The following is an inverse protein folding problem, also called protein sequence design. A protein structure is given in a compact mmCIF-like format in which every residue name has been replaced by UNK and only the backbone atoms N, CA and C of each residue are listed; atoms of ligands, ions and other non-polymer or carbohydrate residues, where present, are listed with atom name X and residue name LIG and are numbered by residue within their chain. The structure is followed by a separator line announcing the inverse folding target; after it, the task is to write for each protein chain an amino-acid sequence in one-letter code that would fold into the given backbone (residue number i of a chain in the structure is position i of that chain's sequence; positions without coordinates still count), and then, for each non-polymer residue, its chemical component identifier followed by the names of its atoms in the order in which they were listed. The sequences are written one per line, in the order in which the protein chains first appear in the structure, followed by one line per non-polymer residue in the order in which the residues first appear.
data_IF_782343322673
#
_entry.id   IF_782343322673
#
_cell.length_a   1.000
_cell.length_b   1.000
_cell.length_c   1.000
_cell.angle_alpha   90.00
_cell.angle_beta   90.00
_cell.angle_gamma   90.00
#
_symmetry.space_group_name_H-M   'P 1'
#
loop_
_entity.id
_entity.type
_entity.pdbx_description
1 polymer ?
#
# COMPACT_ATOMS: atom_id res chain seq x y z
N UNK A 1 0.10 -0.63 19.06
CA UNK A 1 -1.21 -0.39 20.16
C UNK A 1 -2.42 -0.53 18.41
N UNK A 2 -3.24 -1.26 19.39
CA UNK A 2 -4.79 -1.37 18.76
C UNK A 2 -5.40 -0.30 18.26
N UNK A 3 -5.08 0.31 16.90
CA UNK A 3 -6.01 1.76 16.35
C UNK A 3 -7.27 1.62 16.44
N UNK A 4 -8.16 0.44 16.81
CA UNK A 4 -9.46 0.18 17.17
C UNK A 4 -10.01 0.46 18.13
N UNK A 5 -9.00 0.83 19.13
CA UNK A 5 -8.94 1.76 20.14
C UNK A 5 -9.34 3.28 20.67
N UNK A 6 -8.40 4.20 19.51
CA UNK A 6 -7.89 5.33 19.44
C UNK A 6 -9.46 5.86 19.68
N UNK A 7 -9.38 7.14 20.14
CA UNK A 7 -10.15 7.75 20.80
C UNK A 7 -10.01 9.36 19.82
N UNK A 8 -8.79 9.48 20.16
CA UNK A 8 -8.23 10.49 19.50
C UNK A 8 -6.97 10.58 18.37
N UNK A 9 -7.11 11.50 17.63
CA UNK A 9 -5.82 11.61 16.44
C UNK A 9 -5.18 12.98 17.26
N UNK A 10 -3.75 12.51 17.56
CA UNK A 10 -3.12 13.50 18.05
C UNK A 10 -1.92 14.22 16.94
N UNK A 11 -1.52 15.10 16.52
CA UNK A 11 -1.00 16.06 15.74
C UNK A 11 0.18 16.39 16.02
N UNK A 12 1.33 16.83 16.10
CA UNK A 12 2.74 17.34 16.21
C UNK A 12 3.31 18.55 15.18
N UNK A 13 3.48 19.76 14.97
CA UNK A 13 3.72 20.29 14.09
C UNK A 13 5.42 20.97 14.72
N UNK A 14 6.62 20.26 13.96
CA UNK A 14 7.66 20.12 13.96
C UNK A 14 8.39 21.93 13.19
N UNK A 15 9.35 22.72 13.75
CA UNK A 15 9.94 23.50 12.73
C UNK A 15 11.39 22.91 12.48
N UNK A 16 12.09 22.91 11.33
CA UNK A 16 13.24 22.42 10.87
C UNK A 16 14.30 23.39 10.64
N UNK A 17 15.24 23.85 11.00
CA UNK A 17 16.02 25.03 10.93
C UNK A 17 17.72 24.21 10.20
N UNK A 18 18.02 24.61 9.16
CA UNK A 18 19.42 23.83 8.74
C UNK A 18 20.52 25.10 9.75
N UNK A 19 20.43 26.05 9.61
CA UNK A 19 21.32 26.68 10.37
C UNK A 19 21.76 26.60 11.38
N UNK A 20 20.35 25.93 12.42
CA UNK A 20 20.74 25.68 14.00
C UNK A 20 20.86 24.45 13.90
N UNK A 21 21.94 23.61 13.30
CA UNK A 21 22.69 22.51 13.39
C UNK A 21 21.37 21.13 13.50
N UNK A 22 20.55 21.31 12.08
CA UNK A 22 19.73 20.49 11.67
C UNK A 22 18.47 19.89 12.21
N UNK A 23 18.63 20.41 13.39
CA UNK A 23 17.51 19.70 14.74
C UNK A 23 15.80 20.00 14.42
N UNK A 24 15.29 18.75 14.43
CA UNK A 24 13.34 19.36 14.74
C UNK A 24 13.30 20.04 15.88
N UNK A 25 12.41 20.82 15.86
CA UNK A 25 11.74 21.27 17.47
C UNK A 25 10.42 21.36 17.01
N UNK A 26 9.81 20.49 18.50
CA UNK A 26 8.42 20.48 18.44
C UNK A 26 7.69 22.33 18.83
N UNK A 27 7.17 22.61 17.99
CA UNK A 27 6.51 23.74 18.17
C UNK A 27 5.00 23.73 18.46
N UNK A 28 3.95 23.27 17.74
CA UNK A 28 2.81 22.91 18.27
C UNK A 28 1.90 21.52 18.48
N UNK A 29 1.24 21.47 19.30
CA UNK A 29 0.33 20.16 19.13
C UNK A 29 -1.10 20.22 19.03
N UNK A 30 -2.17 19.51 18.91
CA UNK A 30 -3.29 19.26 19.04
C UNK A 30 -3.59 17.84 18.47
N UNK A 31 -4.77 18.07 18.96
CA UNK A 31 -5.57 16.15 18.66
C UNK A 31 -6.98 16.77 18.72
N UNK A 32 -7.34 15.58 17.64
CA UNK A 32 -9.21 15.07 16.95
C UNK A 32 -9.90 14.58 17.89
N UNK A 33 -11.34 14.35 18.79
CA UNK A 33 -11.97 13.44 19.15
C UNK A 33 -12.52 12.60 17.86
N UNK A 34 -11.99 11.95 17.25
CA UNK A 34 -12.74 10.69 16.47
C UNK A 34 -13.64 10.20 16.00
N UNK A 35 -14.34 10.07 17.11
CA UNK A 35 -16.24 9.61 17.57
C UNK A 35 -16.72 10.76 16.68
N UNK A 36 -16.64 12.20 17.06
CA UNK A 36 -17.01 13.17 16.43
C UNK A 36 -17.21 13.40 15.23
N UNK A 37 -15.68 12.82 14.22
CA UNK A 37 -15.39 12.72 13.03
C UNK A 37 -16.49 11.46 12.42
N UNK A 38 -16.79 10.46 12.91
CA UNK A 38 -17.54 9.50 12.37
C UNK A 38 -18.90 9.08 12.45
N UNK A 39 -19.18 9.83 14.04
CA UNK A 39 -20.90 9.53 13.86
C UNK A 39 -21.89 9.97 13.11
N UNK A 40 -21.32 11.42 12.26
CA UNK A 40 -21.85 11.71 10.96
C UNK A 40 -22.05 10.66 9.56
N UNK A 41 -20.91 9.59 9.87
CA UNK A 41 -20.84 8.80 8.28
C UNK A 41 -21.47 7.68 8.73
N UNK A 42 -21.89 7.69 9.82
CA UNK A 42 -22.76 6.37 10.12
C UNK A 42 -24.59 6.19 9.76
N UNK A 43 -24.63 7.60 9.65
CA UNK A 43 -26.18 7.69 9.90
C UNK A 43 -26.48 8.18 8.60
N UNK A 44 -25.40 8.28 7.41
CA UNK A 44 -25.92 8.94 6.40
C UNK A 44 -25.73 7.67 5.52
N UNK A 45 -26.59 7.05 4.91
CA UNK A 45 -26.45 5.38 4.05
C UNK A 45 -26.17 5.96 2.49
N UNK A 46 -24.91 6.81 2.58
CA UNK A 46 -24.46 7.25 0.92
C UNK A 46 -23.31 6.96 0.88
N UNK A 47 -23.69 6.08 -0.10
CA UNK A 47 -21.91 5.60 -0.69
C UNK A 47 -20.96 7.01 -1.33
N UNK A 48 -20.98 7.39 -0.63
CA UNK A 48 -20.20 9.62 -0.84
C UNK A 48 -18.85 9.68 0.11
N UNK A 49 -17.85 9.72 -0.30
CA UNK A 49 -16.74 10.37 0.09
C UNK A 49 -17.12 11.42 1.38
N UNK A 50 -16.57 11.58 2.48
CA UNK A 50 -16.87 12.63 3.16
C UNK A 50 -16.02 13.31 3.63
N UNK A 51 -15.55 14.52 3.24
CA UNK A 51 -14.74 15.39 3.25
C UNK A 51 -14.82 16.33 4.88
N UNK A 52 -14.07 16.37 5.98
CA UNK A 52 -14.57 16.95 7.13
C UNK A 52 -13.48 18.01 7.34
N UNK A 53 -13.82 19.35 7.50
CA UNK A 53 -12.83 20.33 7.11
C UNK A 53 -13.07 20.54 8.91
N UNK A 54 -11.83 20.52 9.38
CA UNK A 54 -11.64 21.23 11.26
C UNK A 54 -10.46 21.70 11.05
N UNK A 55 -10.97 22.83 12.32
CA UNK A 55 -9.73 24.13 12.98
C UNK A 55 -9.33 23.52 14.20
N UNK A 56 -8.19 23.12 14.07
CA UNK A 56 -7.24 22.21 15.01
C UNK A 56 -6.83 23.61 16.14
N UNK A 57 -7.45 23.90 16.90
CA UNK A 57 -6.94 25.02 18.05
C UNK A 57 -5.07 24.30 18.46
N UNK A 58 -4.37 24.85 18.19
CA UNK A 58 -2.80 24.53 18.45
C UNK A 58 -2.36 25.04 19.74
N UNK A 59 -1.99 24.51 20.43
CA UNK A 59 -0.96 24.80 22.24
C UNK A 59 0.25 24.97 21.94
N UNK A 60 1.17 26.39 21.82
CA UNK A 60 0.55 27.13 23.06
C UNK A 60 -0.83 28.13 22.34
N UNK A 61 -0.54 28.42 21.23
CA UNK A 61 -1.25 29.24 19.96
C UNK A 61 -0.99 28.67 18.63
N UNK A 62 -2.24 29.35 18.04
CA UNK A 62 -2.47 28.67 16.73
C UNK A 62 -3.54 28.25 16.01
N UNK A 63 -3.92 27.91 15.03
CA UNK A 63 -5.27 27.26 14.67
C UNK A 63 -4.54 26.39 13.04
N UNK A 64 -4.25 25.24 12.96
CA UNK A 64 -4.80 24.43 11.98
C UNK A 64 -5.76 24.13 11.15
N UNK A 65 -5.79 24.27 9.60
CA UNK A 65 -7.07 24.00 9.15
C UNK A 65 -6.90 22.48 8.74
N UNK A 66 -7.37 21.21 8.99
CA UNK A 66 -7.31 20.62 8.48
C UNK A 66 -8.46 19.58 7.60
N UNK A 67 -7.69 18.85 5.94
CA UNK A 67 -9.11 18.42 5.93
C UNK A 67 -9.36 16.99 5.69
N UNK A 68 -9.69 16.03 6.44
CA UNK A 68 -9.85 14.73 7.28
C UNK A 68 -11.08 13.74 5.59
N UNK A 69 -10.39 12.59 5.31
CA UNK A 69 -11.39 12.13 4.48
C UNK A 69 -11.36 11.09 4.99
N UNK A 70 -13.37 10.98 5.03
CA UNK A 70 -13.60 8.98 5.19
C UNK A 70 -13.88 8.49 4.40
N UNK A 71 -13.54 7.24 3.81
CA UNK A 71 -14.11 6.35 3.09
C UNK A 71 -14.55 5.38 3.74
N UNK A 72 -15.56 4.49 3.73
CA UNK A 72 -15.49 2.98 3.31
C UNK A 72 -15.10 2.26 3.20
N UNK A 73 -14.89 1.15 4.31
CA UNK A 73 -14.29 0.10 3.86
C UNK A 73 -15.35 -0.74 2.30
N UNK A 74 -15.90 -0.61 2.04
CA UNK A 74 -16.29 -0.81 0.72
C UNK A 74 -15.77 -0.13 -0.39
N UNK A 75 -15.64 1.44 -0.15
CA UNK A 75 -14.95 1.99 -1.22
C UNK A 75 -13.36 1.89 -1.26
N UNK A 76 -12.94 1.63 -0.27
CA UNK A 76 -11.45 1.54 -0.11
C UNK A 76 -11.32 -0.22 -0.92
N UNK A 77 -12.03 -1.02 -0.93
CA UNK A 77 -11.70 -2.00 -1.42
C UNK A 77 -12.32 -2.86 -2.78
N UNK A 78 -13.24 -1.24 -3.76
CA UNK A 78 -13.59 -1.55 -4.70
C UNK A 78 -12.58 -1.38 -5.81
N UNK A 79 -11.98 -2.36 -6.49
CA UNK A 79 -11.30 -2.68 -7.53
C UNK A 79 -11.61 -2.41 -8.59
N UNK A 80 -11.50 -1.04 -9.17
CA UNK A 80 -11.90 -0.21 -10.39
C UNK A 80 -10.88 -0.48 -11.69
N UNK A 81 -11.26 -0.67 -13.02
CA UNK A 81 -10.41 -1.11 -13.65
C UNK A 81 -9.99 0.10 -14.81
N UNK A 82 -8.89 0.79 -15.11
CA UNK A 82 -8.41 1.86 -15.93
C UNK A 82 -9.15 1.77 -16.82
N UNK A 83 -10.01 3.46 -17.21
CA UNK A 83 -10.81 3.75 -18.49
C UNK A 83 -9.55 4.03 -19.62
N UNK A 84 -8.29 3.96 -18.59
CA UNK A 84 -7.59 4.49 -20.10
C UNK A 84 -6.81 3.31 -20.59
N UNK A 85 -7.31 3.42 -22.20
CA UNK A 85 -6.33 1.56 -23.18
C UNK A 85 -5.37 1.43 -22.99
N UNK A 86 -4.45 2.76 -22.78
CA UNK A 86 -2.64 2.06 -22.29
C UNK A 86 -2.66 2.64 -20.52
N UNK A 87 -3.06 2.63 -20.11
CA UNK A 87 -2.82 2.83 -18.12
C UNK A 87 -1.97 1.43 -18.02
N UNK A 88 -0.79 1.85 -17.23
CA UNK A 88 -0.50 0.70 -16.27
C UNK A 88 -0.84 0.02 -15.32
N UNK A 89 -1.13 1.17 -14.32
CA UNK A 89 -2.20 1.11 -13.21
C UNK A 89 -4.02 0.36 -13.52
N UNK A 90 -4.62 -0.55 -12.80
CA UNK A 90 -5.98 -0.70 -12.77
C UNK A 90 -6.00 -1.31 -14.19
N UNK A 91 -5.07 -2.12 -14.88
CA UNK A 91 -5.06 -2.84 -16.21
C UNK A 91 -5.12 -4.10 -15.56
N UNK A 92 -5.33 -5.27 -16.57
CA UNK A 92 -5.02 -6.75 -16.14
C UNK A 92 -3.66 -7.19 -15.94
N UNK A 93 -3.51 -8.02 -15.24
CA UNK A 93 -1.74 -8.09 -15.55
C UNK A 93 -1.24 -9.29 -16.44
N UNK A 94 -2.18 -9.63 -17.61
CA UNK A 94 -1.93 -10.53 -18.84
C UNK A 94 -1.61 -9.15 -19.84
N UNK A 95 -2.73 -8.29 -19.53
CA UNK A 95 -2.15 -7.23 -20.88
C UNK A 95 -1.12 -6.42 -20.41
N UNK A 96 -0.81 -6.16 -19.36
CA UNK A 96 0.36 -5.14 -19.32
C UNK A 96 1.49 -5.83 -19.28
N UNK A 97 1.45 -7.02 -19.17
CA UNK A 97 3.19 -7.93 -19.74
C UNK A 97 3.01 -8.21 -20.66
N UNK A 98 1.59 -8.60 -22.13
CA UNK A 98 1.72 -8.69 -23.19
C UNK A 98 2.56 -7.13 -23.99
N UNK A 99 1.94 -5.95 -23.50
CA UNK A 99 2.55 -5.04 -24.06
C UNK A 99 3.81 -4.75 -23.64
N UNK A 100 4.39 -4.75 -22.63
CA UNK A 100 5.95 -4.77 -22.75
C UNK A 100 6.85 -5.68 -23.19
N UNK A 101 6.39 -6.87 -24.32
CA UNK A 101 7.13 -7.83 -24.66
C UNK A 101 8.13 -8.01 -24.22
N UNK A 102 8.52 -8.14 -22.57
CA UNK A 102 9.75 -8.59 -22.57
C UNK A 102 10.21 -9.72 -21.96
N UNK A 103 9.71 -10.46 -22.69
CA UNK A 103 9.35 -12.08 -22.58
C UNK A 103 9.67 -12.78 -21.43
N UNK A 104 9.49 -11.76 -20.27
CA UNK A 104 8.77 -12.25 -18.78
C UNK A 104 7.50 -12.37 -18.79
N UNK A 105 7.48 -13.12 -18.05
CA UNK A 105 5.31 -13.89 -17.44
C UNK A 105 5.49 -12.66 -16.14
N UNK A 106 6.22 -11.64 -15.96
CA UNK A 106 6.41 -10.51 -14.71
C UNK A 106 5.91 -9.38 -14.98
N UNK A 107 5.52 -8.15 -15.26
CA UNK A 107 5.52 -6.85 -15.25
C UNK A 107 6.60 -5.94 -14.75
N UNK A 108 7.01 -5.43 -15.52
CA UNK A 108 8.64 -4.18 -15.50
C UNK A 108 8.98 -3.85 -13.82
N UNK A 109 6.94 -3.30 -13.42
CA UNK A 109 6.97 -2.47 -12.58
C UNK A 109 7.03 -3.32 -11.55
N UNK A 110 6.56 -4.44 -11.36
CA UNK A 110 6.58 -5.48 -10.03
C UNK A 110 8.30 -5.85 -9.76
N UNK A 111 9.29 -5.76 -10.90
CA UNK A 111 10.39 -6.29 -11.00
C UNK A 111 11.08 -5.43 -10.45
N UNK A 112 11.54 -3.86 -11.30
CA UNK A 112 11.90 -2.54 -10.75
C UNK A 112 11.52 -2.36 -9.29
N UNK A 113 10.43 -1.88 -8.99
CA UNK A 113 10.39 -2.35 -7.51
C UNK A 113 10.71 -3.21 -6.41
N UNK A 114 10.81 -4.43 -6.71
CA UNK A 114 11.40 -5.72 -5.43
C UNK A 114 12.44 -5.42 -5.93
N UNK A 115 13.45 -5.37 -7.14
CA UNK A 115 14.52 -4.83 -7.56
C UNK A 115 15.71 -3.85 -6.69
N UNK A 116 14.74 -2.73 -5.91
CA UNK A 116 15.34 -1.65 -5.17
C UNK A 116 14.83 -1.44 -4.36
N UNK A 117 13.85 -2.05 -3.73
CA UNK A 117 13.30 -2.79 -2.32
C UNK A 117 14.41 -3.64 -2.17
N UNK A 118 14.53 -4.36 -2.20
CA UNK A 118 15.95 -5.68 -1.83
C UNK A 118 17.28 -5.06 -2.14
N UNK A 119 17.61 -4.04 -2.85
CA UNK A 119 18.83 -3.23 -2.77
C UNK A 119 19.11 -2.15 -2.07
N UNK A 120 18.35 -1.96 -0.96
CA UNK A 120 18.30 -0.33 -0.56
C UNK A 120 17.23 -0.34 0.93
N UNK A 121 16.34 -0.88 0.91
CA UNK A 121 15.06 -1.23 1.49
C UNK A 121 15.04 -1.66 2.07
N UNK A 122 16.14 -3.12 2.63
CA UNK A 122 16.01 -4.20 3.65
C UNK A 122 16.12 -3.65 5.37
N UNK A 123 17.35 -2.82 5.20
CA UNK A 123 17.60 -2.26 6.44
C UNK A 123 17.02 -1.20 6.82
N UNK A 124 15.66 -0.57 6.41
CA UNK A 124 14.82 0.74 6.61
C UNK A 124 13.64 -0.12 7.76
N UNK A 125 13.61 0.48 8.45
CA UNK A 125 12.69 0.07 9.47
C UNK A 125 11.67 0.28 8.94
N UNK A 126 10.44 -0.55 9.32
CA UNK A 126 9.08 -0.49 8.67
C UNK A 126 9.06 -0.40 7.70
N UNK A 127 10.33 -0.72 6.79
CA UNK A 127 9.49 -1.15 5.20
C UNK A 127 8.32 -2.12 5.11
N UNK A 128 7.49 -1.28 4.05
CA UNK A 128 6.42 -1.81 3.65
C UNK A 128 4.98 -1.06 4.83
N UNK A 129 5.47 -0.61 5.91
CA UNK A 129 4.78 -0.45 7.12
C UNK A 129 4.40 1.10 6.59
N UNK A 130 5.62 1.41 6.77
CA UNK A 130 4.96 3.34 6.31
C UNK A 130 5.21 3.82 5.21
N UNK A 131 4.85 4.68 5.06
CA UNK A 131 4.45 5.52 3.50
C UNK A 131 5.39 6.65 4.03
N UNK A 132 5.67 6.62 2.37
CA UNK A 132 6.37 8.13 1.89
C UNK A 132 5.93 9.41 1.32
N UNK A 133 6.15 10.14 1.24
CA UNK A 133 5.40 11.36 0.55
C UNK A 133 4.58 10.78 -0.21
N UNK A 134 3.10 11.35 0.32
CA UNK A 134 1.77 11.29 -0.96
C UNK A 134 2.22 12.39 -1.75
N UNK A 135 3.02 13.06 -1.77
CA UNK A 135 3.06 14.16 -3.13
C UNK A 135 4.17 13.45 -4.14
N UNK A 136 5.06 13.07 -3.55
CA UNK A 136 6.28 12.44 -4.57
C UNK A 136 5.51 11.07 -5.24
N UNK A 137 4.82 10.06 -4.42
CA UNK A 137 4.08 9.07 -4.96
C UNK A 137 3.21 9.21 -6.05
N UNK A 138 2.47 10.25 -6.10
CA UNK A 138 1.63 10.91 -7.33
C UNK A 138 2.63 11.43 -8.29
N UNK A 139 3.94 12.11 -8.13
CA UNK A 139 4.54 12.29 -9.41
C UNK A 139 5.43 11.28 -10.12
N UNK A 140 5.80 10.17 -9.03
CA UNK A 140 6.07 9.42 -9.48
C UNK A 140 5.29 8.18 -10.65
N UNK A 141 3.67 7.96 -9.66
CA UNK A 141 2.81 7.25 -10.57
C UNK A 141 2.48 8.18 -11.94
N UNK A 142 2.56 8.89 -11.84
CA UNK A 142 1.98 10.13 -13.04
C UNK A 142 3.94 9.46 -14.26
N UNK A 143 4.57 10.10 -13.85
CA UNK A 143 5.88 9.67 -14.69
C UNK A 143 5.82 8.39 -15.16
N UNK A 144 5.17 7.07 -14.39
CA UNK A 144 5.34 5.56 -14.65
C UNK A 144 3.83 5.79 -15.80
N UNK A 145 3.15 5.95 -15.62
CA UNK A 145 1.78 6.13 -16.53
C UNK A 145 2.06 6.55 -17.80
N UNK A 146 3.03 7.97 -17.95
CA UNK A 146 3.10 8.83 -19.20
C UNK A 146 4.20 7.87 -19.98
N UNK A 147 5.33 7.22 -19.23
CA UNK A 147 6.34 5.94 -20.07
C UNK A 147 6.63 4.94 -19.45
N UNK A 148 5.32 3.93 -19.01
CA UNK A 148 5.62 2.48 -18.69
C UNK A 148 6.68 1.75 -19.21
N UNK A 149 7.20 1.65 -20.05
CA UNK A 149 8.53 0.87 -20.50
C UNK A 149 10.12 1.56 -20.24
N UNK A 150 9.87 2.69 -19.29
CA UNK A 150 11.06 2.97 -18.61
C UNK A 150 11.10 3.90 -17.77
N UNK A 151 10.90 2.68 -16.70
CA UNK A 151 10.87 2.91 -15.03
C UNK A 151 12.44 2.66 -14.62
N UNK A 152 12.62 3.87 -13.95
CA UNK A 152 13.88 4.40 -13.53
C UNK A 152 13.33 4.45 -11.61
N UNK A 153 13.77 3.84 -10.50
CA UNK A 153 13.50 3.73 -9.18
C UNK A 153 14.88 4.22 -8.68
N UNK A 154 15.93 4.48 -8.77
CA UNK A 154 17.09 4.78 -8.70
C UNK A 154 16.70 6.02 -7.44
N UNK A 155 17.87 5.78 -6.89
CA UNK A 155 18.32 6.80 -5.21
C UNK A 155 17.90 8.41 -5.62
N UNK A 156 18.28 8.69 -7.35
CA UNK A 156 18.58 9.83 -7.46
C UNK A 156 17.12 10.26 -7.71
N UNK A 157 16.40 9.58 -8.44
CA UNK A 157 14.82 9.97 -8.54
C UNK A 157 13.85 9.67 -7.82
N UNK A 158 14.30 8.56 -7.02
CA UNK A 158 13.25 8.34 -6.06
C UNK A 158 14.27 8.35 -4.61
N UNK A 159 14.54 9.09 -4.09
CA UNK A 159 15.29 9.17 -2.79
C UNK A 159 14.50 8.05 -1.49
N UNK A 160 13.40 8.56 -1.22
CA UNK A 160 12.63 7.68 -0.09
C UNK A 160 11.92 6.06 -0.41
N UNK A 161 12.64 5.27 -0.40
CA UNK A 161 12.18 4.02 -0.54
C UNK A 161 10.76 3.68 -0.21
N UNK A 162 10.53 4.19 0.82
CA UNK A 162 9.02 4.47 1.36
C UNK A 162 7.65 4.44 -0.09
N UNK A 163 8.12 5.34 -0.85
CA UNK A 163 7.79 5.73 -2.00
C UNK A 163 7.47 4.71 -3.02
N UNK A 164 8.55 3.83 -3.13
CA UNK A 164 8.49 2.79 -4.22
C UNK A 164 8.37 1.61 -4.04
N UNK A 165 7.78 1.53 -2.29
CA UNK A 165 6.81 0.17 -2.04
C UNK A 165 5.34 0.79 -2.02
N UNK A 166 5.05 1.80 -1.86
CA UNK A 166 3.61 2.76 -2.02
C UNK A 166 3.01 2.15 -3.26
N UNK A 167 4.31 2.27 -4.50
CA UNK A 167 4.17 2.24 -5.32
C UNK A 167 3.88 1.12 -5.97
N UNK A 168 4.41 -0.15 -5.30
CA UNK A 168 4.04 -1.55 -5.81
C UNK A 168 2.87 -2.04 -4.95
N UNK A 169 2.75 -0.99 -3.92
CA UNK A 169 1.19 -1.68 -3.12
C UNK A 169 -0.09 -1.22 -3.84
N UNK A 170 0.14 0.05 -5.09
CA UNK A 170 -0.91 0.52 -5.17
C UNK A 170 -1.17 -0.32 -6.69
N UNK A 171 -0.21 -0.16 -7.09
CA UNK A 171 0.09 -1.54 -8.42
C UNK A 171 -0.83 -2.79 -8.88
N UNK A 172 -0.52 -3.49 -6.97
CA UNK A 172 -1.35 -4.95 -6.95
C UNK A 172 -2.63 -4.69 -6.40
N UNK A 173 -3.10 -3.59 -5.66
CA UNK A 173 -4.49 -3.72 -5.27
C UNK A 173 -5.01 -2.95 -6.32
N UNK A 174 -4.78 -1.98 -7.48
CA UNK A 174 -5.54 -1.65 -8.28
C UNK A 174 -5.84 -2.32 -9.05
N UNK A 175 -5.29 -3.21 -9.50
CA UNK A 175 -5.43 -4.83 -10.54
C UNK A 175 -7.03 -4.85 -10.57
N UNK A 176 -7.52 -5.06 -11.66
CA UNK A 176 -8.74 -5.65 -11.62
C UNK A 176 -9.46 -6.68 -10.85
N UNK A 177 -9.15 -7.55 -11.37
CA UNK A 177 -8.60 -9.19 -10.51
C UNK A 177 -7.68 -8.94 -9.70
N UNK A 178 -7.80 -9.57 -8.37
CA UNK A 178 -6.73 -9.75 -7.22
C UNK A 178 -5.54 -10.34 -7.52
N UNK A 179 -4.35 -10.58 -7.43
CA UNK A 179 -3.31 -11.49 -7.80
C UNK A 179 -3.73 -12.86 -7.15
N UNK A 180 -4.40 -13.02 -6.07
CA UNK A 180 -5.19 -14.04 -5.83
C UNK A 180 -6.34 -14.09 -5.45
N UNK A 181 -6.97 -14.87 -6.66
CA UNK A 181 -8.57 -14.89 -6.66
C UNK A 181 -8.94 -15.06 -4.89
N UNK A 182 -10.32 -14.65 -4.87
CA UNK A 182 -10.53 -14.47 -3.25
C UNK A 182 -10.93 -15.81 -2.95
N UNK A 183 -11.31 -16.89 -3.76
CA UNK A 183 -11.77 -18.10 -3.35
C UNK A 183 -10.61 -18.92 -2.93
N UNK A 184 -9.11 -18.82 -3.51
CA UNK A 184 -8.25 -19.49 -3.19
C UNK A 184 -7.18 -18.53 -2.20
N UNK A 185 -7.53 -17.81 -1.93
CA UNK A 185 -7.18 -16.20 -0.84
C UNK A 185 -8.51 -17.33 0.11
N UNK A 186 -9.69 -17.53 0.47
CA UNK A 186 -10.38 -17.67 1.67
C UNK A 186 -9.54 -19.67 1.99
N UNK A 187 -9.60 -20.63 1.16
CA UNK A 187 -9.04 -21.65 1.23
C UNK A 187 -7.37 -22.05 1.83
N UNK A 188 -6.72 -20.90 1.55
CA UNK A 188 -5.39 -20.78 2.21
C UNK A 188 -5.68 -20.33 3.56
N UNK A 189 -6.48 -19.37 3.51
CA UNK A 189 -6.34 -18.64 4.85
C UNK A 189 -6.75 -19.88 6.18
N UNK A 190 -7.95 -20.37 5.31
CA UNK A 190 -8.85 -21.53 6.45
C UNK A 190 -7.51 -22.76 6.69
N UNK A 191 -6.64 -22.94 5.71
CA UNK A 191 -5.64 -24.18 5.71
C UNK A 191 -4.03 -23.43 6.80
N UNK A 192 -4.14 -21.98 6.52
CA UNK A 192 -3.14 -22.03 8.01
C UNK A 192 -2.94 -21.76 9.47
N UNK A 193 -4.68 -21.79 9.54
CA UNK A 193 -4.75 -21.70 10.89
C UNK A 193 -4.81 -23.92 11.26
N UNK A 194 -4.83 -24.31 10.29
CA UNK A 194 -4.31 -26.12 10.76
C UNK A 194 -3.02 -26.42 11.06
N UNK A 195 -2.57 -26.55 12.28
CA UNK A 195 -0.96 -26.99 12.23
C UNK A 195 -0.92 -28.64 11.56
N UNK A 196 -1.00 -28.56 10.07
CA UNK A 196 -0.69 -29.91 9.63
C UNK A 196 0.99 -29.74 8.40
N UNK A 197 1.60 -30.52 8.75
CA UNK A 197 3.14 -30.49 8.12
C UNK A 197 2.91 -30.75 6.67
N UNK A 198 1.55 -31.06 5.69
CA UNK A 198 1.57 -30.74 4.85
C UNK A 198 0.74 -29.36 4.14
N UNK A 199 0.87 -28.29 4.72
CA UNK A 199 0.53 -26.90 4.58
C UNK A 199 1.14 -26.40 2.97
N UNK A 200 2.46 -26.77 3.11
CA UNK A 200 2.81 -26.33 1.63
C UNK A 200 2.70 -26.81 0.41
N UNK A 201 2.59 -27.56 0.52
CA UNK A 201 1.82 -29.08 -0.56
C UNK A 201 0.23 -28.20 -1.16
N UNK A 202 -0.31 -28.32 0.09
CA UNK A 202 -1.61 -27.76 -0.44
C UNK A 202 -2.10 -26.58 -0.81
N UNK A 203 -1.18 -25.50 -0.34
CA UNK A 203 -0.62 -24.09 -0.82
C UNK A 203 -0.46 -24.26 -2.29
N UNK A 204 0.67 -24.81 -2.55
CA UNK A 204 1.32 -25.01 -4.26
C UNK A 204 0.44 -25.49 -5.15
N UNK A 205 -0.37 -26.78 -4.69
CA UNK A 205 -1.74 -27.06 -5.51
C UNK A 205 -2.89 -26.31 -5.97
N UNK A 206 -3.06 -25.30 -4.71
CA UNK A 206 -4.30 -23.85 -4.86
C UNK A 206 -3.48 -23.00 -5.54
N UNK A 207 -2.16 -22.88 -5.73
CA UNK A 207 -1.66 -21.75 -6.38
C UNK A 207 -1.40 -22.04 -7.84
N UNK A 208 -2.04 -23.36 -8.36
CA UNK A 208 -2.23 -24.50 -9.58
C UNK A 208 -2.84 -23.77 -10.41
N UNK A 209 -4.22 -23.55 -9.29
CA UNK A 209 -5.96 -23.12 -9.86
C UNK A 209 -5.68 -21.39 -10.54
N UNK A 210 -4.23 -20.79 -10.26
CA UNK A 210 -4.09 -19.59 -10.50
C UNK A 210 -3.79 -19.45 -11.95
N UNK A 211 -4.47 -18.75 -12.74
CA UNK A 211 -3.44 -18.28 -14.22
C UNK A 211 -2.47 -17.96 -13.98
N UNK A 212 -1.71 -18.78 -14.92
CA UNK A 212 0.23 -18.38 -15.09
C UNK A 212 0.71 -17.45 -14.85
N UNK A 213 0.40 -16.46 -15.37
CA UNK A 213 0.72 -15.30 -15.24
C UNK A 213 0.16 -14.42 -13.64
N UNK A 214 -0.90 -14.57 -13.16
CA UNK A 214 -1.01 -14.20 -11.42
C UNK A 214 -0.18 -15.55 -10.44
N UNK A 215 0.25 -16.97 -11.17
CA UNK A 215 0.88 -17.43 -10.35
C UNK A 215 2.15 -17.30 -10.31
N UNK A 216 3.12 -16.93 -10.87
CA UNK A 216 4.21 -16.44 -11.52
C UNK A 216 4.25 -14.98 -10.68
N UNK A 217 3.38 -14.27 -10.66
CA UNK A 217 3.88 -13.23 -10.15
C UNK A 217 3.57 -13.05 -8.65
N UNK A 218 2.94 -14.04 -8.26
CA UNK A 218 2.46 -14.29 -7.00
C UNK A 218 3.90 -15.03 -6.04
N UNK A 219 4.35 -16.11 -6.57
CA UNK A 219 5.73 -16.68 -6.67
C UNK A 219 6.70 -15.21 -6.45
N UNK A 220 7.12 -14.07 -7.36
CA UNK A 220 7.96 -13.96 -7.30
C UNK A 220 8.05 -12.59 -6.21
N UNK A 221 6.83 -12.40 -5.87
CA UNK A 221 6.52 -11.57 -4.88
C UNK A 221 6.43 -12.49 -2.87
N UNK A 222 6.39 -13.20 -3.31
CA UNK A 222 6.30 -14.09 -1.99
C UNK A 222 7.60 -14.47 -2.01
N UNK A 223 8.32 -15.42 -2.84
CA UNK A 223 9.83 -15.36 -2.48
C UNK A 223 10.73 -14.06 -2.59
N UNK A 224 10.69 -12.99 -2.89
CA UNK A 224 11.29 -11.75 -2.81
C UNK A 224 10.97 -10.96 -0.85
N UNK A 225 9.58 -11.06 -1.13
CA UNK A 225 9.44 -10.38 0.67
C UNK A 225 10.07 -11.00 1.43
N UNK A 226 9.45 -12.89 1.09
CA UNK A 226 9.55 -13.42 2.27
C UNK A 226 11.15 -13.71 2.74
N UNK A 227 11.94 -13.76 1.88
CA UNK A 227 13.28 -14.37 2.33
C UNK A 227 13.66 -12.73 2.81
N UNK A 228 13.61 -11.69 2.23
CA UNK A 228 14.07 -10.65 2.68
C UNK A 228 13.68 -9.26 3.58
N UNK A 229 12.43 -9.94 3.93
CA UNK A 229 12.04 -9.04 4.94
C UNK A 229 11.02 -9.39 6.39
N UNK A 230 10.11 -10.37 6.38
CA UNK A 230 9.40 -10.59 7.02
C UNK A 230 8.99 -12.26 7.77
N UNK A 231 8.45 -12.49 8.64
CA UNK A 231 7.99 -14.39 8.96
C UNK A 231 6.83 -13.97 8.44
N UNK A 232 6.18 -15.49 7.99
CA UNK A 232 5.23 -15.86 6.73
C UNK A 232 3.74 -15.40 6.95
N UNK A 233 3.52 -14.92 8.47
CA UNK A 233 2.58 -13.87 8.56
C UNK A 233 2.25 -12.51 8.00
N UNK A 234 2.98 -12.01 6.58
CA UNK A 234 3.20 -10.75 5.95
C UNK A 234 2.73 -11.34 4.36
N UNK A 235 2.54 -12.69 4.16
CA UNK A 235 2.36 -13.11 3.21
C UNK A 235 1.19 -12.50 2.78
N UNK A 236 0.20 -12.84 3.85
CA UNK A 236 -1.15 -12.31 3.75
C UNK A 236 -1.68 -11.33 3.37
N UNK A 237 -0.97 -10.16 3.91
CA UNK A 237 -1.06 -8.88 3.06
C UNK A 237 -0.81 -8.42 1.82
N UNK A 238 -0.50 -8.92 0.91
CA UNK A 238 0.22 -9.02 -0.51
C UNK A 238 -0.44 -9.66 -1.25
N UNK A 239 -1.07 -10.47 -0.94
CA UNK A 239 -1.94 -11.63 -1.59
C UNK A 239 -3.20 -11.71 -1.40
N UNK A 240 -3.83 -10.87 -0.19
CA UNK A 240 -5.13 -10.53 -0.04
C UNK A 240 -5.63 -9.97 -1.01
N UNK A 241 -7.30 -9.98 -1.32
CA UNK A 241 -8.13 -9.21 -1.60
C UNK A 241 -8.86 -8.19 -0.79
N UNK A 242 -8.24 -8.34 1.11
CA UNK A 242 -8.71 -7.32 1.35
C UNK A 242 -7.31 -6.22 1.88
N UNK A 243 -7.61 -5.30 2.57
CA UNK A 243 -6.30 -4.18 2.59
C UNK A 243 -4.93 -4.86 3.41
N UNK A 244 -3.45 -4.00 2.73
CA UNK A 244 -2.90 -3.82 3.28
C UNK A 244 -3.08 -3.02 4.71
N UNK A 245 -3.45 -3.55 5.47
CA UNK A 245 -3.17 -2.88 7.08
C UNK A 245 -2.60 -3.28 7.67
N UNK A 246 -1.34 -3.09 7.66
CA UNK A 246 -0.37 -3.45 8.63
C UNK A 246 -0.87 -3.23 9.80
N UNK A 247 -1.24 -3.94 10.99
CA UNK A 247 -1.37 -3.99 12.26
C UNK A 247 -0.06 -2.87 12.59
N UNK A 248 0.03 -1.70 12.68
CA UNK A 248 1.50 -1.46 13.67
C UNK A 248 1.41 -1.73 14.75
N UNK A 249 2.65 -2.68 15.39
CA UNK A 249 2.60 -2.88 17.10
C UNK A 249 2.79 -1.63 17.57
#
# INVERSE_FOLDING_TARGET
MDLNSARYLSFSVYSYDPSQGARHRLVYGGSVHLAALFHKATQQNSQQQQHNRLALQLQPRGTLYIELLYQTIEILYRRTPSLHLNSLFGTELATVVEREKSGRNIPMLLVRCVEEIEKRGLDQVGIYRLCGSARRKQQLREELEKNPMHIDLSPSVVGDINVVTVILKDFVRELPEPLCPSSLYEALAQESTRESTNNAQLMMTIMECCPKINQVCCLFLCLSVCLSVLPCSFIYSFVCPRPFVFPCP
#
